data_IF_233394314011
#
_entry.id   IF_233394314011
#
_cell.length_a   1.000
_cell.length_b   1.000
_cell.length_c   1.000
_cell.angle_alpha   90.00
_cell.angle_beta   90.00
_cell.angle_gamma   90.00
#
_symmetry.space_group_name_H-M   'P 1'
#
loop_
_entity.id
_entity.type
_entity.pdbx_description
1 polymer ?
#
# COMPACT_ATOMS: atom_id res chain seq x y z
N UNK A 1 32.19 4.43 -2.86
CA UNK A 1 33.10 4.47 -3.22
C UNK A 1 33.12 6.33 -3.72
N UNK A 2 34.33 6.97 -3.49
CA UNK A 2 34.31 8.46 -4.98
C UNK A 2 35.62 7.95 -5.44
N UNK A 3 35.80 8.21 -6.75
CA UNK A 3 36.99 8.50 -7.59
C UNK A 3 36.88 8.69 -8.70
N UNK A 4 37.91 9.59 -9.64
CA UNK A 4 38.16 10.30 -10.87
C UNK A 4 38.97 9.55 -11.67
N UNK A 5 40.04 8.15 -11.35
CA UNK A 5 40.86 8.31 -12.25
C UNK A 5 40.48 6.19 -12.80
N UNK A 6 41.75 6.17 -13.81
CA UNK A 6 41.20 4.91 -14.22
C UNK A 6 41.32 3.20 -13.02
N UNK A 7 42.56 3.99 -11.98
CA UNK A 7 43.06 3.11 -11.13
C UNK A 7 41.86 2.91 -10.16
N UNK A 8 40.84 3.82 -10.05
CA UNK A 8 39.78 3.80 -9.22
C UNK A 8 38.59 2.88 -9.31
N UNK A 9 39.05 2.83 -11.29
CA UNK A 9 37.51 1.73 -11.23
C UNK A 9 37.38 0.47 -10.59
N UNK A 10 38.25 -0.48 -10.45
CA UNK A 10 37.96 -1.59 -10.02
C UNK A 10 37.19 -1.34 -8.96
N UNK A 11 37.93 -0.32 -7.84
CA UNK A 11 37.31 -0.12 -6.54
C UNK A 11 35.67 0.49 -6.54
N UNK A 12 35.55 1.32 -7.36
CA UNK A 12 33.84 1.57 -8.09
C UNK A 12 33.02 0.59 -8.16
N UNK A 13 33.84 -0.05 -8.92
CA UNK A 13 33.10 -1.66 -8.90
C UNK A 13 32.29 -2.06 -8.56
N UNK A 14 33.26 -2.86 -7.46
CA UNK A 14 33.22 -3.14 -6.63
C UNK A 14 32.39 -2.60 -5.15
N UNK A 15 32.30 -1.36 -4.79
CA UNK A 15 31.49 -0.62 -4.22
C UNK A 15 30.09 -1.09 -4.38
N UNK A 16 29.07 -0.78 -3.18
CA UNK A 16 27.57 -0.77 -3.43
C UNK A 16 27.11 0.07 -4.20
N UNK A 17 27.97 1.31 -4.33
CA UNK A 17 27.75 2.44 -4.86
C UNK A 17 28.98 2.99 -5.01
N UNK A 18 29.63 3.21 -6.48
CA UNK A 18 30.55 3.88 -7.11
C UNK A 18 30.34 5.42 -7.60
N UNK A 19 30.91 6.67 -7.25
CA UNK A 19 30.61 7.60 -7.45
C UNK A 19 31.62 8.70 -8.35
N UNK A 20 31.22 8.56 -9.53
CA UNK A 20 32.19 9.32 -10.23
C UNK A 20 32.31 11.02 -10.35
N UNK A 21 33.65 11.71 -10.44
CA UNK A 21 33.88 12.87 -11.05
C UNK A 21 33.25 13.23 -12.35
N UNK A 22 32.44 14.31 -12.51
CA UNK A 22 32.28 14.55 -14.48
C UNK A 22 32.78 15.15 -15.04
N UNK A 23 33.56 16.23 -14.40
CA UNK A 23 34.46 17.21 -15.12
C UNK A 23 36.01 16.84 -14.72
N UNK A 24 36.59 16.43 -14.04
CA UNK A 24 37.43 16.21 -13.62
C UNK A 24 37.99 14.24 -13.59
N UNK A 25 36.73 13.78 -14.02
CA UNK A 25 36.92 12.40 -14.03
C UNK A 25 37.38 11.65 -15.20
N UNK A 26 37.74 10.36 -15.31
CA UNK A 26 38.12 9.58 -16.86
C UNK A 26 36.91 8.76 -17.06
N UNK A 27 36.87 8.73 -18.35
CA UNK A 27 35.80 7.94 -19.39
C UNK A 27 35.46 6.88 -18.43
N UNK A 28 36.57 5.83 -18.02
CA UNK A 28 36.97 4.88 -17.67
C UNK A 28 35.93 4.30 -15.87
N UNK A 29 36.67 5.53 -14.90
CA UNK A 29 35.92 6.00 -13.67
C UNK A 29 34.59 5.99 -13.84
N UNK A 30 33.95 7.22 -14.60
CA UNK A 30 32.55 7.20 -15.23
C UNK A 30 31.83 5.91 -15.38
N UNK A 31 32.41 5.02 -16.50
CA UNK A 31 31.75 4.08 -17.19
C UNK A 31 31.55 2.96 -15.81
N UNK A 32 32.63 2.96 -14.62
CA UNK A 32 32.78 2.30 -13.51
C UNK A 32 31.67 2.38 -12.63
N UNK A 33 31.23 3.56 -12.71
CA UNK A 33 30.42 4.27 -11.34
C UNK A 33 28.87 4.35 -11.44
N UNK A 34 28.00 3.92 -10.92
CA UNK A 34 26.75 3.89 -10.97
C UNK A 34 26.14 5.28 -10.54
N UNK A 35 27.38 6.29 -10.15
CA UNK A 35 26.50 7.78 -9.82
C UNK A 35 27.42 8.94 -10.11
N UNK A 36 27.24 9.72 -11.43
CA UNK A 36 28.36 10.70 -11.54
C UNK A 36 27.95 12.09 -11.21
N UNK A 37 29.14 12.77 -10.89
CA UNK A 37 28.82 14.02 -10.32
C UNK A 37 28.98 15.24 -11.43
N UNK A 38 28.23 15.63 -12.33
CA UNK A 38 28.17 16.50 -13.06
C UNK A 38 28.82 17.97 -12.96
N UNK A 39 28.69 18.25 -11.72
CA UNK A 39 29.25 19.61 -11.27
C UNK A 39 30.64 19.30 -10.09
N UNK A 40 31.19 18.06 -10.30
CA UNK A 40 32.46 17.94 -8.66
C UNK A 40 32.47 17.92 -7.85
N UNK A 41 31.03 18.71 -7.44
CA UNK A 41 30.83 18.95 -6.28
C UNK A 41 30.25 18.27 -4.93
N UNK A 42 31.26 17.90 -3.89
CA UNK A 42 31.17 16.83 -2.90
C UNK A 42 29.33 16.99 -2.30
N UNK A 43 29.18 18.11 -2.20
CA UNK A 43 27.91 18.51 -1.68
C UNK A 43 27.00 17.66 -2.19
N UNK A 44 26.99 17.70 -3.49
CA UNK A 44 25.66 16.70 -4.31
C UNK A 44 25.63 15.82 -3.81
N UNK A 45 26.83 14.80 -3.20
CA UNK A 45 26.36 13.98 -2.01
C UNK A 45 25.53 13.52 -1.23
N UNK A 46 25.52 14.72 -0.64
CA UNK A 46 24.84 14.86 1.09
C UNK A 46 23.62 15.20 0.58
N UNK A 47 23.56 16.13 -0.60
CA UNK A 47 21.99 15.84 -1.36
C UNK A 47 21.53 15.05 -2.15
N UNK A 48 22.38 13.88 -2.47
CA UNK A 48 21.81 12.64 -2.88
C UNK A 48 21.40 11.23 -2.30
N UNK A 49 22.06 11.24 -0.55
CA UNK A 49 21.98 10.68 0.87
C UNK A 49 20.63 10.95 1.13
N UNK A 50 20.95 12.57 1.46
CA UNK A 50 19.16 12.98 2.11
C UNK A 50 17.95 12.76 1.20
N UNK A 51 17.81 12.60 -0.05
CA UNK A 51 17.06 11.87 -1.00
C UNK A 51 16.83 10.97 -1.21
N UNK A 52 17.99 9.88 -0.70
CA UNK A 52 18.02 8.58 -1.16
C UNK A 52 17.06 8.37 0.11
N UNK A 53 17.20 8.64 1.43
CA UNK A 53 16.67 8.59 3.05
C UNK A 53 15.37 9.08 2.46
N UNK A 54 14.93 10.03 2.30
CA UNK A 54 13.94 10.44 1.94
C UNK A 54 13.07 9.63 1.11
N UNK A 55 13.48 8.68 -0.20
CA UNK A 55 12.46 7.42 -1.09
C UNK A 55 12.76 6.53 -0.15
N UNK A 56 13.46 6.35 0.90
CA UNK A 56 13.46 4.86 1.85
C UNK A 56 12.09 5.43 2.75
N UNK A 57 12.15 6.20 3.55
CA UNK A 57 10.91 6.71 4.44
C UNK A 57 9.31 6.68 3.55
N UNK A 58 9.51 7.46 2.40
CA UNK A 58 8.76 7.14 1.56
C UNK A 58 7.79 5.57 0.94
N UNK A 59 9.17 4.79 0.66
CA UNK A 59 8.42 3.22 0.48
C UNK A 59 8.29 2.92 1.90
N UNK A 60 8.77 3.32 2.90
CA UNK A 60 7.81 2.31 3.88
C UNK A 60 6.52 3.16 4.17
N UNK A 61 6.07 3.80 4.05
CA UNK A 61 4.86 4.34 4.13
C UNK A 61 3.96 3.69 2.99
N UNK A 62 4.11 3.78 1.91
CA UNK A 62 3.56 3.38 0.86
C UNK A 62 2.88 1.67 0.99
N UNK A 63 4.69 0.86 1.59
CA UNK A 63 4.07 -0.46 1.86
C UNK A 63 3.06 -0.81 2.47
N UNK A 64 3.50 -0.17 3.69
CA UNK A 64 2.61 0.20 5.16
C UNK A 64 0.66 0.58 4.73
N UNK A 65 0.80 1.22 3.71
CA UNK A 65 -0.76 1.42 3.11
C UNK A 65 -1.59 -0.08 2.03
N UNK A 66 -0.22 0.14 1.01
CA UNK A 66 -0.86 -1.24 0.22
C UNK A 66 -0.87 -2.50 1.07
N UNK A 67 0.11 -2.78 2.35
CA UNK A 67 -0.26 -4.40 2.67
C UNK A 67 -1.65 -3.86 3.82
N UNK A 68 -1.56 -2.40 4.38
CA UNK A 68 -3.01 -2.66 5.49
C UNK A 68 -3.76 -2.59 4.81
N UNK A 69 -4.05 -2.27 3.79
CA UNK A 69 -5.80 -2.09 2.86
C UNK A 69 -5.68 -3.24 2.05
N UNK A 70 -4.64 -4.01 1.68
CA UNK A 70 -5.14 -5.25 1.23
C UNK A 70 -4.83 -6.54 2.05
N UNK A 71 -4.98 -6.66 2.88
CA UNK A 71 -5.09 -7.39 4.61
C UNK A 71 -6.34 -6.63 5.44
N UNK A 72 -6.97 -5.73 4.83
CA UNK A 72 -7.91 -5.20 5.77
C UNK A 72 -9.36 -6.27 4.36
N UNK A 73 -8.39 -5.91 3.10
CA UNK A 73 -10.06 -6.44 2.61
C UNK A 73 -9.90 -8.04 2.43
N UNK A 74 -9.10 -8.64 2.65
CA UNK A 74 -9.40 -10.14 3.19
C UNK A 74 -9.58 -10.28 4.44
N UNK A 75 -9.63 -9.22 5.40
CA UNK A 75 -10.04 -9.65 6.76
C UNK A 75 -11.75 -9.41 6.84
N UNK A 76 -11.81 -8.26 6.26
CA UNK A 76 -13.58 -8.45 6.41
C UNK A 76 -14.18 -9.06 5.02
N UNK A 77 -13.51 -9.23 4.63
CA UNK A 77 -14.49 -10.25 3.55
C UNK A 77 -14.68 -11.61 4.26
N UNK A 78 -13.49 -12.55 4.83
CA UNK A 78 -13.18 -13.53 5.64
C UNK A 78 -14.47 -13.85 6.75
N UNK A 79 -14.19 -11.85 7.52
CA UNK A 79 -15.45 -12.10 8.55
C UNK A 79 -16.68 -12.31 8.61
N UNK A 80 -17.26 -11.16 7.10
CA UNK A 80 -18.63 -11.32 6.58
C UNK A 80 -19.03 -12.92 6.32
N UNK A 81 -18.11 -13.47 5.62
CA UNK A 81 -18.30 -14.59 5.28
C UNK A 81 -18.64 -15.96 6.48
N UNK A 82 -17.77 -15.36 7.48
CA UNK A 82 -18.04 -16.10 8.74
C UNK A 82 -18.91 -15.74 9.25
N UNK A 83 -19.54 -15.13 9.60
CA UNK A 83 -20.78 -14.26 10.15
C UNK A 83 -21.78 -14.88 9.61
N UNK A 84 -21.79 -14.93 8.52
CA UNK A 84 -22.98 -15.64 7.35
C UNK A 84 -23.73 -14.10 7.26
N UNK A 85 -22.70 -13.19 6.49
CA UNK A 85 -23.16 -11.85 6.79
C UNK A 85 -23.63 -12.14 4.83
N UNK A 86 -24.01 -11.20 4.28
CA UNK A 86 -24.27 -10.38 2.84
C UNK A 86 -22.86 -10.24 2.51
N UNK A 87 -21.88 -10.81 1.23
CA UNK A 87 -20.70 -10.09 0.90
C UNK A 87 -20.83 -8.54 1.12
N UNK A 88 -20.06 -7.68 1.57
CA UNK A 88 -19.67 -6.39 1.63
C UNK A 88 -19.53 -5.73 0.07
N UNK A 89 -18.90 -6.85 -0.66
CA UNK A 89 -18.57 -6.18 -2.26
C UNK A 89 -18.38 -7.26 -2.91
N UNK A 90 -18.94 -7.59 -4.57
CA UNK A 90 -18.83 -8.00 -5.22
C UNK A 90 -17.30 -8.20 -6.10
N UNK A 91 -16.62 -9.15 -6.10
CA UNK A 91 -15.40 -9.61 -7.14
C UNK A 91 -15.09 -8.67 -8.07
N UNK A 92 -16.24 -7.88 -8.85
CA UNK A 92 -15.26 -6.66 -9.60
C UNK A 92 -15.38 -5.24 -9.07
N UNK A 93 -16.10 -5.75 -8.34
CA UNK A 93 -16.00 -4.03 -6.93
C UNK A 93 -15.05 -4.06 -6.48
N UNK A 94 -14.54 -5.46 -6.08
CA UNK A 94 -12.71 -5.89 -5.35
C UNK A 94 -12.08 -5.19 -5.97
N UNK A 95 -11.92 -5.83 -7.73
CA UNK A 95 -11.27 -5.09 -8.51
C UNK A 95 -10.89 -4.11 -9.09
N UNK A 96 -12.13 -3.14 -8.86
CA UNK A 96 -11.76 -1.98 -8.81
C UNK A 96 -11.55 -0.87 -7.74
N UNK A 97 -11.89 -1.23 -6.77
CA UNK A 97 -11.24 -0.55 -5.37
C UNK A 97 -9.77 -1.00 -5.60
N UNK A 98 -9.30 -2.50 -5.82
CA UNK A 98 -7.51 -2.37 -5.60
C UNK A 98 -7.15 -1.53 -6.81
N UNK A 99 -7.94 -1.20 -8.21
CA UNK A 99 -7.24 -0.14 -8.83
C UNK A 99 -7.22 0.85 -8.41
N UNK A 100 -7.81 1.58 -7.83
CA UNK A 100 -8.08 2.78 -7.51
C UNK A 100 -7.64 3.26 -5.99
N UNK A 101 -7.13 2.53 -5.05
CA UNK A 101 -6.75 2.38 -3.71
C UNK A 101 -4.91 2.23 -4.08
N UNK A 102 -4.62 1.21 -5.40
CA UNK A 102 -3.09 1.18 -5.05
C UNK A 102 -2.49 2.15 -6.20
N UNK A 103 -3.63 2.79 -7.24
CA UNK A 103 -2.36 3.27 -8.05
C UNK A 103 -2.35 4.68 -7.17
N UNK A 104 -3.40 5.70 -7.69
CA UNK A 104 -3.32 7.15 -7.24
C UNK A 104 -2.71 7.29 -5.38
N UNK A 105 -3.55 6.56 -4.47
CA UNK A 105 -2.70 6.94 -3.45
C UNK A 105 -1.48 6.35 -3.11
N UNK A 106 -0.58 5.25 -3.72
CA UNK A 106 0.33 4.57 -3.62
C UNK A 106 1.38 5.81 -4.36
N UNK A 107 1.11 6.35 -5.71
CA UNK A 107 2.18 7.63 -6.32
C UNK A 107 2.23 8.79 -5.04
N UNK A 108 1.21 9.25 -4.04
CA UNK A 108 0.94 10.49 -3.63
C UNK A 108 2.06 9.75 -2.39
N UNK A 109 1.78 8.82 -2.30
CA UNK A 109 2.87 8.47 -0.57
C UNK A 109 4.40 8.46 -1.13
N UNK A 110 4.69 8.15 -2.75
CA UNK A 110 5.87 8.07 -3.04
C UNK A 110 6.70 9.27 -2.80
N UNK A 111 5.81 10.88 -3.27
CA UNK A 111 6.41 11.88 -3.36
C UNK A 111 5.99 13.06 -2.53
N UNK A 112 5.48 11.95 -1.22
CA UNK A 112 5.60 13.30 0.03
C UNK A 112 6.93 13.32 0.80
N UNK A 113 7.02 15.25 1.23
CA UNK A 113 8.27 15.70 1.76
C UNK A 113 9.11 14.76 2.78
N UNK A 114 10.46 15.11 3.17
CA UNK A 114 11.15 14.64 3.63
C UNK A 114 10.75 14.87 5.21
N UNK A 115 11.27 14.32 5.96
CA UNK A 115 11.15 14.84 7.82
C UNK A 115 12.22 16.04 7.78
N UNK A 116 12.14 16.77 8.68
CA UNK A 116 12.99 17.75 8.73
C UNK A 116 14.26 17.33 9.71
N UNK A 117 13.93 16.25 9.94
CA UNK A 117 15.27 15.71 11.27
C UNK A 117 15.84 14.17 10.56
N UNK A 118 15.15 14.47 8.77
CA UNK A 118 15.68 12.69 8.40
C UNK A 118 17.76 12.66 8.17
N UNK A 119 18.59 13.52 8.10
CA UNK A 119 19.29 13.84 8.28
C UNK A 119 20.31 13.70 9.90
N UNK A 120 19.15 13.77 10.80
CA UNK A 120 20.12 14.05 12.01
C UNK A 120 20.17 12.46 12.70
N UNK A 121 18.93 11.99 12.17
CA UNK A 121 19.08 10.45 12.60
C UNK A 121 20.31 8.92 12.10
N UNK A 122 20.77 8.65 12.99
CA UNK A 122 21.86 7.49 12.30
C UNK A 122 21.66 6.73 10.88
N UNK A 123 22.48 6.35 9.99
CA UNK A 123 22.45 5.04 9.34
C UNK A 123 21.75 4.19 9.47
N UNK A 124 21.08 2.87 8.46
CA UNK A 124 20.28 2.50 9.16
C UNK A 124 20.87 1.26 9.24
N UNK A 125 20.56 0.28 9.87
CA UNK A 125 21.41 -1.52 9.57
C UNK A 125 20.80 -1.53 8.27
N UNK A 126 22.24 -2.19 7.54
CA UNK A 126 21.93 -2.78 6.24
C UNK A 126 20.66 -4.13 5.98
N UNK A 127 20.81 -4.76 7.01
CA UNK A 127 19.59 -6.08 7.69
C UNK A 127 18.42 -6.03 7.63
N UNK A 128 18.00 -4.33 8.37
CA UNK A 128 17.05 -4.35 8.54
C UNK A 128 15.79 -4.22 7.60
N UNK A 129 14.47 -5.22 8.24
CA UNK A 129 13.39 -5.19 6.98
C UNK A 129 13.01 -3.67 7.03
N UNK A 130 12.45 -3.71 5.62
CA UNK A 130 11.92 -2.69 5.40
C UNK A 130 10.05 -2.33 5.97
N UNK A 131 9.42 -3.31 6.13
CA UNK A 131 8.44 -3.81 7.38
C UNK A 131 8.88 -3.71 8.62
N UNK A 132 9.62 -2.64 9.89
CA UNK A 132 9.65 -3.22 11.19
C UNK A 132 8.61 -3.49 12.34
N UNK A 133 9.07 -4.07 13.40
CA UNK A 133 7.82 -4.42 14.00
C UNK A 133 6.83 -2.92 14.42
N UNK A 134 7.53 -2.27 14.70
CA UNK A 134 7.17 -0.72 15.06
C UNK A 134 6.23 -0.28 13.81
N UNK A 135 6.34 -0.51 12.09
CA UNK A 135 5.43 -0.36 11.45
C UNK A 135 4.28 -1.15 11.41
N UNK A 136 4.55 -2.24 11.89
CA UNK A 136 3.49 -3.41 11.77
C UNK A 136 2.67 -3.04 13.00
N UNK A 137 3.16 -2.43 14.43
CA UNK A 137 2.26 -2.55 15.53
C UNK A 137 1.63 -1.38 15.40
N UNK A 138 2.29 -0.45 15.12
CA UNK A 138 1.57 1.40 14.96
C UNK A 138 1.14 1.76 13.89
N UNK A 139 1.30 0.98 12.58
CA UNK A 139 1.00 1.78 11.35
C UNK A 139 0.09 0.46 10.55
N UNK A 140 0.64 -0.68 10.66
CA UNK A 140 -0.35 -1.50 9.75
C UNK A 140 -1.66 -2.25 10.39
N UNK A 141 -1.00 -2.46 11.35
CA UNK A 141 -2.47 -3.44 12.92
C UNK A 141 -3.73 -2.00 12.69
N UNK A 142 -3.32 -1.15 13.31
CA UNK A 142 -4.32 -0.15 13.66
C UNK A 142 -4.99 0.17 12.50
N UNK A 143 -4.45 0.17 11.22
CA UNK A 143 -5.12 0.36 9.94
C UNK A 143 -6.20 -0.62 9.46
N UNK A 144 -5.34 -1.84 9.66
CA UNK A 144 -6.42 -2.64 9.35
C UNK A 144 -7.56 -3.03 9.96
N UNK A 145 -7.48 -3.12 10.91
CA UNK A 145 -8.65 -2.87 12.09
C UNK A 145 -9.47 -1.95 12.03
N UNK A 146 -9.09 -0.72 12.00
CA UNK A 146 -10.13 0.37 11.74
C UNK A 146 -10.74 -0.07 10.34
N UNK A 147 -10.34 0.05 9.22
CA UNK A 147 -10.59 -0.84 8.29
C UNK A 147 -11.88 -1.46 8.15
N UNK A 148 -11.37 -2.54 8.19
CA UNK A 148 -12.11 -3.94 8.72
C UNK A 148 -13.36 -3.03 9.68
N UNK A 149 -13.48 -2.99 10.75
CA UNK A 149 -14.22 -2.22 11.56
C UNK A 149 -15.38 -1.44 10.75
N UNK A 150 -14.91 -0.13 10.08
CA UNK A 150 -15.91 0.32 9.76
C UNK A 150 -16.59 0.00 8.51
N UNK A 151 -15.49 -0.86 7.57
CA UNK A 151 -16.66 -2.14 6.82
C UNK A 151 -17.88 -2.75 7.36
N UNK A 152 -17.66 -3.80 8.17
CA UNK A 152 -18.02 -4.89 8.66
C UNK A 152 -19.51 -3.67 9.49
N UNK A 153 -19.15 -2.37 10.27
CA UNK A 153 -20.38 -1.85 10.98
C UNK A 153 -21.03 -1.27 9.96
N UNK A 154 -20.64 -0.29 8.93
CA UNK A 154 -21.84 0.18 8.01
C UNK A 154 -22.15 -1.07 7.20
N UNK A 155 -21.98 -2.02 7.11
CA UNK A 155 -22.63 -2.99 6.21
C UNK A 155 -23.92 -3.41 7.38
N UNK A 156 -23.16 -3.80 8.54
CA UNK A 156 -24.68 -4.14 9.56
C UNK A 156 -25.45 -3.36 9.79
N UNK A 157 -24.98 -1.80 9.83
CA UNK A 157 -26.23 -0.63 10.29
C UNK A 157 -27.00 -0.81 9.54
N UNK A 158 -26.62 -1.00 8.25
CA UNK A 158 -27.17 -0.69 6.84
C UNK A 158 -28.15 -1.89 6.70
N UNK A 159 -27.97 -3.24 6.97
CA UNK A 159 -28.87 -4.40 6.72
C UNK A 159 -29.87 -3.63 8.07
N UNK A 160 -29.31 -3.89 9.57
CA UNK A 160 -30.12 -3.37 10.61
C UNK A 160 -31.31 -2.50 10.52
N UNK A 161 -30.77 -1.44 9.76
CA UNK A 161 -31.75 -0.39 9.27
C UNK A 161 -32.83 -0.51 7.90
N UNK A 162 -32.41 -1.46 7.06
CA UNK A 162 -33.07 -1.97 5.81
C UNK A 162 -33.97 -2.92 6.49
N UNK A 163 -33.87 -3.75 6.92
CA UNK A 163 -34.65 -5.03 7.28
C UNK A 163 -34.90 -6.08 8.51
N UNK A 164 -33.90 -4.86 9.62
CA UNK A 164 -34.03 -5.59 11.07
C UNK A 164 -33.44 -6.77 11.40
N UNK A 165 -31.99 -6.79 10.59
CA UNK A 165 -31.76 -8.66 11.01
C UNK A 165 -30.30 -8.33 10.17
N UNK A 166 -29.53 -8.75 10.51
CA UNK A 166 -28.18 -8.79 10.07
C UNK A 166 -27.38 -10.27 9.40
N UNK A 167 -28.07 -11.15 9.66
CA UNK A 167 -27.52 -12.56 9.06
C UNK A 167 -28.11 -12.77 7.81
N UNK A 168 -27.76 -13.42 6.91
CA UNK A 168 -28.30 -14.21 5.68
C UNK A 168 -29.82 -15.14 5.49
N UNK A 169 -29.41 -15.88 6.90
CA UNK A 169 -30.10 -16.64 7.07
C UNK A 169 -31.87 -16.45 6.89
N UNK A 170 -31.75 -15.37 8.03
CA UNK A 170 -33.40 -14.44 7.68
C UNK A 170 -33.78 -13.38 7.02
N UNK A 171 -32.25 -13.32 6.30
CA UNK A 171 -32.54 -12.63 4.42
C UNK A 171 -33.44 -13.27 3.48
N UNK A 172 -33.03 -14.41 3.58
CA UNK A 172 -33.26 -15.32 2.91
C UNK A 172 -34.45 -15.81 2.96
N UNK A 173 -34.97 -15.78 4.14
CA UNK A 173 -36.36 -16.56 4.78
C UNK A 173 -37.47 -14.84 4.37
N UNK A 174 -36.97 -13.83 4.35
CA UNK A 174 -37.60 -12.51 4.46
C UNK A 174 -38.09 -12.03 2.89
N UNK A 175 -36.86 -12.79 2.17
CA UNK A 175 -37.21 -12.56 0.42
C UNK A 175 -38.27 -13.99 -0.24
N UNK A 176 -38.46 -14.68 0.44
CA UNK A 176 -39.15 -16.20 0.39
C UNK A 176 -40.48 -15.45 0.99
N UNK A 177 -40.29 -15.22 1.90
CA UNK A 177 -42.47 -14.28 2.50
C UNK A 177 -42.86 -13.32 1.58
N UNK A 178 -41.65 -12.53 0.89
CA UNK A 178 -41.97 -11.84 -0.25
C UNK A 178 -42.56 -12.61 -1.28
N UNK A 179 -41.95 -13.38 -1.93
CA UNK A 179 -42.39 -13.95 -2.85
C UNK A 179 -43.38 -14.77 -2.97
N UNK A 180 -43.47 -15.57 -1.59
CA UNK A 180 -44.87 -16.31 -1.32
C UNK A 180 -45.76 -15.85 -1.27
N UNK A 181 -46.11 -14.45 -0.36
CA UNK A 181 -47.04 -13.90 -0.84
C UNK A 181 -47.76 -12.66 -1.99
N UNK A 182 -46.46 -13.04 -3.07
CA UNK A 182 -47.15 -12.75 -4.31
C UNK A 182 -47.16 -13.62 -5.24
N UNK A 183 -47.01 -15.06 -4.63
CA UNK A 183 -47.60 -15.74 -5.37
C UNK A 183 -48.73 -16.04 -5.19
N UNK A 184 -49.36 -16.05 -4.40
CA UNK A 184 -50.62 -15.64 -4.09
C UNK A 184 -51.64 -15.10 -4.59
N UNK A 185 -51.18 -13.49 -4.96
CA UNK A 185 -51.28 -12.75 -6.02
C UNK A 185 -51.31 -12.22 -7.11
N UNK A 186 -50.33 -12.89 -7.38
CA UNK A 186 -50.22 -12.42 -9.03
C UNK A 186 -50.07 -13.59 -10.09
N UNK A 187 -50.47 -14.26 -10.92
CA UNK A 187 -50.04 -15.13 -12.27
C UNK A 187 -49.42 -13.97 -13.41
N UNK A 188 -48.62 -13.45 -13.56
CA UNK A 188 -47.92 -12.70 -14.60
C UNK A 188 -46.37 -12.94 -14.01
N UNK A 189 -45.16 -13.06 -14.84
CA UNK A 189 -44.02 -12.93 -14.74
C UNK A 189 -43.24 -12.17 -14.79
N UNK A 190 -42.77 -11.51 -13.93
CA UNK A 190 -41.11 -10.61 -13.96
C UNK A 190 -40.19 -11.25 -12.73
N UNK A 191 -39.11 -11.99 -13.33
CA UNK A 191 -37.88 -12.22 -12.24
C UNK A 191 -37.45 -10.88 -11.73
N UNK A 192 -38.19 -10.72 -10.87
CA UNK A 192 -38.05 -9.52 -10.78
C UNK A 192 -36.77 -10.07 -8.85
N UNK A 193 -35.55 -9.78 -9.27
CA UNK A 193 -34.28 -9.93 -8.29
C UNK A 193 -34.41 -9.03 -7.03
N UNK A 194 -34.62 -9.79 -6.25
CA UNK A 194 -33.94 -8.84 -4.79
C UNK A 194 -32.46 -9.44 -5.43
#
# INVERSE_FOLDING_TARGET
MTGDGVNDAPALKAADIGVAMGIAGTDVAKGASEMVLLDDNFVTIVAAVEEGRKIYSNIQKFVCFLLGTNIGEIIYLTIAIAASMPLPLEALQVLFLNLMSDGCPAVALAKEPSDDENMKIPPRPRKQPIMTRDWWLYGNLPHTIFEAGCVLMSLALGLYLCTGVVQLNPLHEQCSYFTATQLSHNVSGKETQC
#
